data_IF_120381711204
#
_entry.id   IF_120381711204
#
_cell.length_a   1.000
_cell.length_b   1.000
_cell.length_c   1.000
_cell.angle_alpha   90.00
_cell.angle_beta   90.00
_cell.angle_gamma   90.00
#
_symmetry.space_group_name_H-M   'P 1'
#
loop_
_entity.id
_entity.type
_entity.pdbx_description
1 polymer ?
#
# COMPACT_ATOMS: atom_id res chain seq x y z
N UNK A 1 7.03 -24.74 -27.40
CA UNK A 1 7.36 -23.73 -27.09
C UNK A 1 6.20 -23.52 -25.48
N UNK A 2 6.94 -23.61 -24.52
CA UNK A 2 6.14 -23.24 -23.26
C UNK A 2 5.15 -21.86 -23.08
N UNK A 3 4.21 -22.16 -22.66
CA UNK A 3 3.37 -20.91 -23.14
C UNK A 3 3.93 -20.17 -21.59
N UNK A 4 3.97 -18.70 -21.28
CA UNK A 4 4.81 -18.07 -20.32
C UNK A 4 3.20 -18.16 -19.73
N UNK A 5 3.24 -18.44 -18.53
CA UNK A 5 2.41 -18.57 -17.56
C UNK A 5 2.27 -16.91 -17.32
N UNK A 6 0.73 -16.93 -17.67
CA UNK A 6 0.11 -15.58 -17.02
C UNK A 6 0.37 -15.11 -15.69
N UNK A 7 1.41 -14.13 -15.72
CA UNK A 7 1.56 -13.86 -14.04
C UNK A 7 2.35 -14.41 -13.51
N UNK A 8 3.00 -13.75 -12.56
CA UNK A 8 3.69 -14.60 -11.43
C UNK A 8 3.55 -13.79 -10.33
N UNK A 9 2.79 -14.74 -9.29
CA UNK A 9 2.11 -14.66 -7.79
C UNK A 9 3.46 -13.58 -6.99
N UNK A 10 4.83 -13.69 -7.54
CA UNK A 10 5.99 -13.62 -6.50
C UNK A 10 6.24 -11.87 -7.40
N UNK A 11 5.73 -11.65 -8.08
CA UNK A 11 5.57 -10.49 -9.53
C UNK A 11 4.39 -9.02 -8.85
N UNK A 12 3.35 -10.38 -8.59
CA UNK A 12 2.61 -8.99 -7.81
C UNK A 12 2.85 -8.46 -6.15
N UNK A 13 3.23 -9.57 -5.74
CA UNK A 13 3.95 -9.23 -4.11
C UNK A 13 4.83 -8.19 -4.64
N UNK A 14 5.59 -7.88 -5.21
CA UNK A 14 6.56 -6.65 -5.24
C UNK A 14 5.96 -5.69 -5.67
N UNK A 15 5.10 -5.85 -7.01
CA UNK A 15 4.03 -4.94 -7.36
C UNK A 15 3.44 -3.97 -5.94
N UNK A 16 2.87 -5.38 -5.02
CA UNK A 16 2.07 -4.89 -3.70
C UNK A 16 2.90 -4.07 -2.63
N UNK A 17 4.06 -4.40 -2.47
CA UNK A 17 5.22 -4.06 -2.10
C UNK A 17 5.18 -2.38 -2.39
N UNK A 18 5.56 -2.11 -3.56
CA UNK A 18 5.95 -1.05 -4.46
C UNK A 18 4.86 0.12 -4.10
N UNK A 19 3.54 -0.17 -3.88
CA UNK A 19 2.47 0.74 -3.30
C UNK A 19 2.68 0.84 -1.89
N UNK A 20 3.25 -0.21 -1.21
CA UNK A 20 3.60 0.08 0.61
C UNK A 20 4.89 1.27 0.42
N UNK A 21 5.35 0.99 -0.59
CA UNK A 21 6.88 1.91 -0.42
C UNK A 21 5.97 3.18 -1.15
N UNK A 22 5.71 3.55 -1.65
CA UNK A 22 4.96 4.86 -2.14
C UNK A 22 4.35 5.57 -1.05
N UNK A 23 3.34 4.60 -0.65
CA UNK A 23 2.40 5.43 1.00
C UNK A 23 3.87 5.57 1.63
N UNK A 24 4.56 4.96 1.83
CA UNK A 24 5.87 5.57 2.80
C UNK A 24 6.43 6.70 2.41
N UNK A 25 6.89 6.70 0.84
CA UNK A 25 7.42 8.08 0.85
C UNK A 25 6.85 8.98 0.81
N UNK A 26 5.61 9.15 0.25
CA UNK A 26 4.60 10.04 0.48
C UNK A 26 4.09 10.56 2.25
N UNK A 27 4.18 9.75 2.87
CA UNK A 27 4.01 9.50 4.38
C UNK A 27 4.98 10.94 5.42
N UNK A 28 5.92 10.18 4.50
CA UNK A 28 7.57 11.06 5.02
C UNK A 28 7.95 12.22 4.32
N UNK A 29 7.33 12.97 2.88
CA UNK A 29 7.25 13.54 1.93
C UNK A 29 6.84 15.10 3.12
N UNK A 30 5.06 14.54 3.65
CA UNK A 30 3.72 15.33 4.55
C UNK A 30 4.68 15.57 5.76
N UNK A 31 5.77 14.49 6.08
CA UNK A 31 5.90 15.02 7.89
C UNK A 31 7.21 16.11 7.60
N UNK A 32 8.02 15.77 6.83
CA UNK A 32 9.41 16.60 6.75
C UNK A 32 8.80 17.80 6.50
N UNK A 33 7.67 18.37 5.18
CA UNK A 33 7.08 19.62 4.51
C UNK A 33 6.01 19.93 4.95
N UNK A 34 5.05 19.78 6.51
CA UNK A 34 3.92 19.32 6.34
C UNK A 34 3.35 20.96 5.96
N UNK A 35 2.70 21.35 4.83
CA UNK A 35 1.35 22.14 4.90
C UNK A 35 0.04 21.80 4.79
N UNK A 36 -0.55 22.14 5.64
CA UNK A 36 -1.58 22.08 6.48
C UNK A 36 -2.96 22.04 4.98
N UNK A 37 -2.57 23.03 4.11
CA UNK A 37 -4.00 23.51 2.56
C UNK A 37 -3.61 22.63 1.47
N UNK A 38 -2.81 21.60 2.04
CA UNK A 38 -2.09 20.53 0.85
C UNK A 38 -2.56 19.19 1.12
N UNK A 39 -3.14 18.96 2.47
CA UNK A 39 -3.48 17.98 3.24
C UNK A 39 -4.39 17.46 2.55
N UNK A 40 -5.35 17.95 1.57
CA UNK A 40 -6.54 17.17 1.15
C UNK A 40 -6.30 16.74 0.06
N UNK A 41 -5.01 17.85 -0.84
CA UNK A 41 -4.84 16.74 -2.42
C UNK A 41 -4.05 15.87 -1.61
N UNK A 42 -3.20 15.80 -0.94
CA UNK A 42 -1.87 14.22 -0.69
C UNK A 42 -3.17 13.57 -0.01
N UNK A 43 -4.20 13.46 0.82
CA UNK A 43 -5.10 12.86 1.31
C UNK A 43 -5.40 11.82 -0.43
N UNK A 44 -5.60 12.25 -1.26
CA UNK A 44 -6.40 11.71 -2.38
C UNK A 44 -4.96 10.88 -2.95
N UNK A 45 -4.08 11.90 -3.32
CA UNK A 45 -2.87 10.82 -3.72
C UNK A 45 -2.37 9.94 -2.79
N UNK A 46 -2.77 9.72 -1.53
CA UNK A 46 -2.98 8.76 -0.75
C UNK A 46 -3.73 7.74 -1.20
N UNK A 47 -5.01 7.98 -1.01
CA UNK A 47 -6.25 7.18 -1.54
C UNK A 47 -5.88 6.16 -2.86
N UNK A 48 -5.42 6.92 -3.85
CA UNK A 48 -5.04 6.01 -5.09
C UNK A 48 -3.91 5.24 -5.21
N UNK A 49 -3.20 5.38 -4.20
CA UNK A 49 -1.83 4.68 -3.68
C UNK A 49 -2.64 3.20 -3.35
N UNK A 50 -3.61 3.31 -2.15
CA UNK A 50 -4.20 2.38 -1.50
C UNK A 50 -5.25 1.53 -2.26
N UNK A 51 -5.80 2.11 -3.02
CA UNK A 51 -6.61 1.88 -4.39
C UNK A 51 -6.02 1.28 -5.24
N UNK A 52 -5.11 1.61 -6.00
CA UNK A 52 -4.23 0.86 -7.06
C UNK A 52 -3.85 -0.74 -6.16
N UNK A 53 -3.13 -0.37 -4.79
CA UNK A 53 -2.62 -1.99 -3.88
C UNK A 53 -3.78 -2.76 -3.91
N UNK A 54 -5.26 -2.30 -3.49
CA UNK A 54 -6.20 -3.44 -3.34
C UNK A 54 -6.62 -3.90 -4.82
N UNK A 55 -6.52 -3.53 -5.88
CA UNK A 55 -6.80 -3.74 -6.97
C UNK A 55 -5.97 -4.78 -7.64
N UNK A 56 -4.10 -4.28 -7.43
CA UNK A 56 -3.41 -5.94 -7.53
C UNK A 56 -3.55 -6.82 -6.57
N UNK A 57 -4.34 -6.84 -5.17
CA UNK A 57 -4.63 -7.82 -4.27
C UNK A 57 -5.87 -8.77 -4.95
N UNK A 58 -6.34 -7.94 -5.31
CA UNK A 58 -7.92 -8.02 -5.71
C UNK A 58 -7.67 -9.43 -7.09
N UNK A 59 -7.27 -9.25 -7.66
CA UNK A 59 -6.54 -8.93 -8.92
C UNK A 59 -5.93 -10.72 -9.07
N UNK A 60 -5.30 -11.04 -7.68
CA UNK A 60 -4.07 -11.93 -7.48
C UNK A 60 -5.18 -13.28 -6.72
N UNK A 61 -6.12 -12.65 -5.69
CA UNK A 61 -7.14 -13.94 -5.07
C UNK A 61 -8.12 -13.80 -5.97
N UNK A 62 -8.53 -13.45 -7.33
CA UNK A 62 -9.50 -13.72 -8.22
C UNK A 62 -8.58 -14.54 -8.89
N UNK A 63 -7.06 -14.59 -9.36
CA UNK A 63 -6.44 -15.80 -9.76
C UNK A 63 -6.09 -17.00 -9.24
N UNK A 64 -5.78 -16.95 -8.00
CA UNK A 64 -5.41 -17.85 -6.81
C UNK A 64 -6.90 -19.04 -6.63
N UNK A 65 -7.76 -17.82 -6.51
CA UNK A 65 -9.61 -18.98 -6.70
C UNK A 65 -9.45 -19.61 -7.97
N UNK A 66 -9.19 -19.69 -9.14
CA UNK A 66 -9.33 -20.12 -10.41
C UNK A 66 -8.10 -21.47 -10.38
N UNK A 67 -6.56 -20.92 -9.80
CA UNK A 67 -5.56 -21.48 -10.07
C UNK A 67 -5.57 -23.24 -9.48
N UNK A 68 -5.21 -24.26 -9.81
CA UNK A 68 -5.31 -25.62 -9.32
C UNK A 68 -4.11 -25.80 -8.56
N UNK A 69 -3.11 -25.55 -9.12
CA UNK A 69 -1.90 -25.56 -8.59
C UNK A 69 -1.04 -24.28 -8.50
N UNK A 70 -0.62 -24.36 -7.59
CA UNK A 70 0.32 -23.05 -6.40
C UNK A 70 1.48 -23.24 -6.67
N UNK A 71 2.45 -22.00 -6.77
CA UNK A 71 3.64 -22.44 -6.71
C UNK A 71 4.04 -22.73 -5.45
N UNK A 72 3.69 -22.17 -4.10
CA UNK A 72 3.26 -22.75 -2.34
C UNK A 72 2.27 -22.85 -2.29
N UNK A 73 2.00 -22.63 -0.79
CA UNK A 73 0.44 -23.24 -0.41
C UNK A 73 -0.31 -21.97 0.10
N UNK A 74 -1.44 -22.16 -0.58
CA UNK A 74 -2.38 -21.25 -0.95
C UNK A 74 -2.62 -19.99 0.34
N UNK A 75 -2.67 -20.72 1.31
CA UNK A 75 -2.92 -19.87 2.67
C UNK A 75 -1.65 -18.89 2.72
N UNK A 76 -0.41 -19.22 2.72
CA UNK A 76 0.75 -18.60 2.54
C UNK A 76 0.47 -17.20 1.19
N UNK A 77 0.41 -17.73 0.55
CA UNK A 77 0.09 -16.32 -0.43
C UNK A 77 -1.31 -15.35 -0.52
N UNK A 78 -2.42 -15.95 0.22
CA UNK A 78 -2.84 -14.99 1.19
C UNK A 78 -2.33 -13.72 2.40
N UNK A 79 -1.83 -15.13 3.27
CA UNK A 79 -1.23 -14.35 4.31
C UNK A 79 -0.66 -13.36 4.14
N UNK A 80 0.88 -13.71 3.25
CA UNK A 80 1.72 -12.93 3.00
C UNK A 80 0.85 -11.53 1.82
N UNK A 81 -0.16 -11.53 1.09
CA UNK A 81 -0.68 -10.60 0.39
C UNK A 81 -1.55 -9.52 1.57
N UNK A 82 -2.26 -10.18 2.19
CA UNK A 82 -2.78 -9.49 4.00
C UNK A 82 -1.83 -8.81 4.29
N UNK A 83 -0.23 -9.10 4.79
CA UNK A 83 0.55 -9.01 5.56
C UNK A 83 1.17 -7.30 4.90
N UNK A 84 1.18 -7.55 3.12
CA UNK A 84 1.51 -6.10 2.82
C UNK A 84 0.67 -5.25 2.53
N UNK A 85 -0.56 -5.49 1.96
CA UNK A 85 -1.74 -4.77 1.89
C UNK A 85 -1.90 -4.07 3.63
N UNK A 86 -1.83 -4.22 4.81
CA UNK A 86 -2.14 -4.28 6.08
C UNK A 86 -1.06 -2.53 6.05
N UNK A 87 0.33 -2.74 5.36
CA UNK A 87 1.16 -1.68 5.76
C UNK A 87 0.38 -0.64 5.15
N UNK A 88 0.34 -0.90 3.56
CA UNK A 88 -0.46 0.61 3.17
C UNK A 88 -1.85 1.20 3.83
N UNK A 89 -2.46 -0.17 3.80
CA UNK A 89 -3.55 0.55 4.84
C UNK A 89 -3.60 1.15 6.16
N UNK A 90 -2.25 1.44 7.08
CA UNK A 90 -1.78 1.77 7.92
C UNK A 90 -1.21 3.19 7.99
N UNK A 91 -0.46 2.99 6.79
CA UNK A 91 0.21 4.24 6.32
C UNK A 91 -1.12 5.13 6.06
N UNK A 92 -1.92 4.98 5.12
CA UNK A 92 -3.38 5.78 4.86
C UNK A 92 -3.98 6.25 6.25
N UNK A 93 -4.22 5.68 7.16
CA UNK A 93 -4.84 5.35 8.16
C UNK A 93 -4.17 6.63 8.98
N UNK A 94 -2.93 7.09 9.33
CA UNK A 94 -1.68 8.01 9.71
C UNK A 94 -2.35 8.92 9.50
N UNK A 95 -2.17 9.28 7.99
CA UNK A 95 -2.51 10.62 7.18
C UNK A 95 -4.17 10.85 7.22
N UNK A 96 -5.17 10.02 7.35
CA UNK A 96 -6.18 10.44 7.43
C UNK A 96 -6.43 11.08 9.08
N UNK A 97 -5.46 10.31 9.99
CA UNK A 97 -5.97 10.95 11.46
C UNK A 97 -5.49 12.33 11.52
N UNK A 98 -4.27 12.48 10.53
CA UNK A 98 -3.88 14.07 10.94
C UNK A 98 -4.62 14.98 10.24
N UNK A 99 -5.43 14.45 9.42
CA UNK A 99 -6.48 15.00 8.28
C UNK A 99 -7.69 15.07 9.54
N UNK A 100 -8.38 14.59 9.53
CA UNK A 100 -9.45 13.89 10.47
C UNK A 100 -9.58 15.04 12.15
N UNK A 101 -8.15 15.36 12.40
CA UNK A 101 -8.13 16.04 14.00
C UNK A 101 -7.10 16.81 13.32
N UNK A 102 -7.36 17.79 12.23
CA UNK A 102 -6.99 19.03 11.81
C UNK A 102 -5.49 19.52 12.08
N UNK A 103 -4.26 18.88 12.12
CA UNK A 103 -3.15 18.82 12.47
C UNK A 103 -2.92 20.86 11.52
N UNK A 104 -2.66 21.27 12.58
CA UNK A 104 -2.01 22.68 12.10
C UNK A 104 -0.33 22.76 11.96
N UNK A 105 -0.01 21.57 12.51
CA UNK A 105 1.64 21.56 12.25
C UNK A 105 2.39 20.03 12.95
N UNK A 106 3.12 19.39 12.32
CA UNK A 106 3.63 18.49 12.85
C UNK A 106 4.69 18.23 14.23
N UNK A 107 4.53 17.17 14.74
CA UNK A 107 5.49 17.42 16.18
C UNK A 107 6.95 17.56 15.66
N UNK A 108 7.75 17.50 16.52
CA UNK A 108 9.15 17.97 16.07
C UNK A 108 9.63 15.75 16.02
N UNK A 109 9.35 15.46 16.64
CA UNK A 109 9.35 14.12 17.03
C UNK A 109 8.94 13.00 15.94
N UNK A 110 8.02 13.53 15.37
CA UNK A 110 7.43 12.92 13.89
C UNK A 110 8.44 12.81 12.81
N UNK A 111 9.06 14.02 12.67
CA UNK A 111 10.41 14.50 11.55
C UNK A 111 11.96 13.51 11.95
N UNK A 112 12.04 13.27 13.05
CA UNK A 112 12.99 12.67 13.78
C UNK A 112 12.86 11.23 13.30
N UNK A 113 11.89 10.63 13.09
CA UNK A 113 11.37 8.86 12.41
C UNK A 113 11.59 8.79 11.37
N UNK A 114 11.48 9.95 10.06
CA UNK A 114 11.18 9.91 8.91
C UNK A 114 12.81 10.26 8.39
#
# INVERSE_FOLDING_TARGET
MAKKRDGNYFDTFVELVQYSCDAAILLNEIANDFHADELEAKMEQMHEIEHAGDEGRHAMMKRLAREFITPIEREDIVSLADAIDNVTDTIEDVLLRIYMFNFTKMHEDVVKMA
#
